data_IF_155422406494
#
_entry.id   IF_155422406494
#
_cell.length_a   1.000
_cell.length_b   1.000
_cell.length_c   1.000
_cell.angle_alpha   90.00
_cell.angle_beta   90.00
_cell.angle_gamma   90.00
#
_symmetry.space_group_name_H-M   'P 1'
#
loop_
_entity.id
_entity.type
_entity.pdbx_description
1 polymer ?
#
# COMPACT_ATOMS: atom_id res chain seq x y z
N UNK A 1 16.69 28.26 -4.80
CA UNK A 1 16.23 27.19 -5.54
C UNK A 1 16.22 25.81 -4.77
N UNK A 2 15.48 24.83 -4.51
CA UNK A 2 16.09 23.85 -3.48
C UNK A 2 16.00 22.57 -4.52
N UNK A 3 17.05 22.13 -4.16
CA UNK A 3 17.65 20.73 -5.25
C UNK A 3 16.43 20.00 -5.34
N UNK A 4 15.70 19.55 -6.10
CA UNK A 4 15.01 18.72 -6.08
C UNK A 4 15.47 17.30 -6.79
N UNK A 5 15.34 16.32 -5.67
CA UNK A 5 16.34 14.85 -5.82
C UNK A 5 15.37 13.89 -6.29
N UNK A 6 15.61 13.19 -7.17
CA UNK A 6 14.66 12.06 -8.47
C UNK A 6 14.33 13.01 -9.55
N UNK A 7 13.51 11.69 -10.21
CA UNK A 7 14.01 12.14 -12.10
C UNK A 7 12.61 12.65 -11.90
N UNK A 8 11.19 12.55 -11.40
CA UNK A 8 10.07 12.97 -11.81
C UNK A 8 9.30 13.11 -10.48
N UNK A 9 8.78 13.92 -10.47
CA UNK A 9 7.99 14.60 -9.58
C UNK A 9 6.26 13.72 -10.12
N UNK A 10 6.28 12.71 -8.79
CA UNK A 10 4.89 12.01 -8.81
C UNK A 10 4.15 12.03 -8.23
N UNK A 11 2.82 11.92 -7.91
CA UNK A 11 1.95 11.68 -7.10
C UNK A 11 1.78 10.07 -6.30
N UNK A 12 2.02 9.55 -5.25
CA UNK A 12 2.23 8.99 -4.24
C UNK A 12 1.17 7.56 -4.86
N UNK A 13 0.13 7.91 -5.40
CA UNK A 13 -1.05 7.20 -6.33
C UNK A 13 -0.51 6.38 -7.51
N UNK A 14 0.56 6.57 -8.46
CA UNK A 14 0.83 6.34 -9.36
C UNK A 14 1.95 5.55 -8.93
N UNK A 15 2.73 5.79 -8.39
CA UNK A 15 3.81 5.28 -7.75
C UNK A 15 3.38 3.50 -7.09
N UNK A 16 1.99 3.79 -6.69
CA UNK A 16 1.87 2.62 -6.20
C UNK A 16 1.38 1.25 -7.56
N UNK A 17 0.96 1.83 -8.48
CA UNK A 17 0.91 1.16 -9.39
C UNK A 17 2.26 0.57 -10.49
N UNK A 18 2.85 1.81 -10.59
CA UNK A 18 4.08 1.69 -11.25
C UNK A 18 4.99 0.39 -10.72
N UNK A 19 5.09 0.87 -9.27
CA UNK A 19 6.17 0.36 -8.56
C UNK A 19 5.56 -1.70 -8.32
N UNK A 20 4.26 -2.06 -8.52
CA UNK A 20 4.07 -2.80 -8.22
C UNK A 20 3.91 -3.56 -9.71
N UNK A 21 3.82 -2.76 -11.01
CA UNK A 21 3.99 -3.33 -12.21
C UNK A 21 5.84 -3.92 -12.47
N UNK A 22 6.24 -2.70 -11.32
CA UNK A 22 8.10 -3.08 -11.68
C UNK A 22 8.10 -4.31 -11.04
N UNK A 23 7.61 -4.51 -9.42
CA UNK A 23 7.77 -5.67 -9.14
C UNK A 23 7.26 -7.15 -9.46
N UNK A 24 5.82 -6.84 -10.37
CA UNK A 24 5.33 -7.80 -11.24
C UNK A 24 6.33 -8.50 -12.45
N UNK A 25 6.64 -7.86 -12.72
CA UNK A 25 8.08 -8.29 -13.76
C UNK A 25 9.44 -9.00 -13.54
N UNK A 26 9.29 -8.56 -12.28
CA UNK A 26 10.58 -9.18 -11.59
C UNK A 26 10.38 -10.15 -10.89
N UNK A 27 8.89 -10.62 -10.15
CA UNK A 27 8.60 -11.54 -9.40
C UNK A 27 7.37 -11.88 -9.56
N UNK A 28 7.05 -13.01 -10.74
CA UNK A 28 5.99 -13.91 -10.85
C UNK A 28 4.94 -14.44 -9.64
N UNK A 29 5.58 -14.38 -8.21
CA UNK A 29 4.64 -14.36 -6.77
C UNK A 29 4.05 -13.29 -6.88
N UNK A 30 4.28 -11.68 -7.38
CA UNK A 30 3.66 -11.09 -6.60
C UNK A 30 1.76 -10.92 -7.73
N UNK A 31 1.08 -11.13 -6.57
CA UNK A 31 -0.49 -11.04 -6.93
C UNK A 31 -1.32 -9.80 -6.60
N UNK A 32 -1.82 -9.16 -7.25
CA UNK A 32 -2.91 -8.02 -6.83
C UNK A 32 -4.31 -7.92 -6.29
N UNK A 33 -4.78 -8.17 -5.37
CA UNK A 33 -6.30 -8.23 -5.42
C UNK A 33 -6.63 -7.28 -5.04
N UNK A 34 -7.95 -6.69 -5.45
CA UNK A 34 -8.66 -5.77 -5.70
C UNK A 34 -10.58 -5.65 -5.52
N UNK A 35 -11.49 -4.78 -5.11
CA UNK A 35 -12.00 -4.86 -4.45
C UNK A 35 -12.71 -3.78 -5.33
N UNK A 36 -12.70 -3.50 -6.68
CA UNK A 36 -13.41 -2.44 -7.17
C UNK A 36 -12.69 -0.63 -7.24
N UNK A 37 -12.04 -0.87 -6.74
CA UNK A 37 -10.85 0.05 -6.54
C UNK A 37 -9.82 0.80 -6.87
N UNK A 38 -9.45 -0.57 -8.49
CA UNK A 38 -8.26 -0.19 -9.46
C UNK A 38 -7.86 1.08 -9.86
N UNK A 39 -8.83 1.64 -10.25
CA UNK A 39 -8.73 2.67 -11.33
C UNK A 39 -8.31 4.00 -9.72
N UNK A 40 -9.33 3.68 -8.89
CA UNK A 40 -8.83 4.52 -7.60
C UNK A 40 -7.26 4.84 -7.15
N UNK A 41 -6.94 3.55 -6.97
CA UNK A 41 -6.03 3.41 -6.37
C UNK A 41 -4.50 3.02 -7.49
N UNK A 42 -5.04 3.41 -8.10
CA UNK A 42 -4.18 3.16 -9.10
C UNK A 42 -3.12 2.39 -9.89
N UNK A 43 -3.64 1.12 -9.32
CA UNK A 43 -3.41 -0.19 -10.18
C UNK A 43 -3.48 -0.73 -11.23
N UNK A 44 -3.75 0.01 -12.24
CA UNK A 44 -4.21 -0.49 -13.32
C UNK A 44 -3.18 -0.72 -14.36
N UNK A 45 -1.93 0.20 -14.46
CA UNK A 45 -0.45 -0.59 -14.83
C UNK A 45 -0.69 -2.00 -14.60
N UNK A 46 -0.24 -2.33 -13.51
CA UNK A 46 -0.18 -3.96 -13.57
C UNK A 46 -1.15 -4.58 -13.47
N UNK A 47 -2.82 -4.02 -13.66
CA UNK A 47 -3.64 -4.76 -14.14
C UNK A 47 -3.62 -5.25 -15.67
N UNK A 48 -3.26 -3.95 -15.94
CA UNK A 48 -3.11 -4.17 -18.13
C UNK A 48 -1.60 -5.21 -17.92
N UNK A 49 -1.18 -5.00 -17.89
CA UNK A 49 0.14 -5.93 -17.84
C UNK A 49 0.08 -7.51 -17.33
N UNK A 50 -0.77 -7.62 -16.38
CA UNK A 50 -0.74 -9.41 -15.48
C UNK A 50 -1.99 -8.90 -15.37
N UNK A 51 -2.97 -9.61 -16.18
CA UNK A 51 -4.07 -9.56 -15.96
C UNK A 51 -4.31 -10.96 -15.15
N UNK A 52 -3.46 -12.14 -15.62
CA UNK A 52 -4.00 -13.54 -15.02
C UNK A 52 -3.25 -13.56 -13.44
N UNK A 53 -2.45 -12.36 -13.09
CA UNK A 53 -2.26 -11.81 -11.62
C UNK A 53 -3.00 -10.80 -10.91
N UNK A 54 -4.11 -10.63 -11.41
CA UNK A 54 -4.69 -10.06 -11.02
C UNK A 54 -6.21 -9.78 -10.75
N UNK A 55 -6.82 -10.40 -9.46
CA UNK A 55 -8.03 -10.82 -9.10
C UNK A 55 -8.82 -9.87 -8.22
N UNK A 56 -10.12 -9.73 -9.10
CA UNK A 56 -10.89 -9.08 -8.07
C UNK A 56 -12.24 -9.74 -7.39
N UNK A 57 -12.55 -9.07 -6.24
CA UNK A 57 -13.36 -9.42 -5.00
C UNK A 57 -14.74 -8.89 -5.36
N UNK A 58 -15.29 -8.15 -6.47
CA UNK A 58 -16.17 -7.31 -6.15
C UNK A 58 -16.58 -6.56 -4.91
N UNK A 59 -17.05 -5.70 -4.35
CA UNK A 59 -17.36 -4.69 -3.53
C UNK A 59 -16.95 -5.56 -2.43
N UNK A 60 -15.91 -6.35 -2.12
CA UNK A 60 -16.01 -6.98 -0.67
C UNK A 60 -14.32 -7.07 -0.13
N UNK A 61 -14.34 -6.34 0.54
CA UNK A 61 -12.80 -5.71 0.83
C UNK A 61 -12.64 -6.88 2.02
N UNK A 62 -13.69 -7.68 3.10
CA UNK A 62 -13.65 -8.69 4.04
C UNK A 62 -12.82 -9.91 3.12
N UNK A 63 -13.98 -10.23 2.08
CA UNK A 63 -13.58 -11.53 0.60
C UNK A 63 -12.06 -11.07 0.31
N UNK A 64 -11.63 -9.96 -0.30
CA UNK A 64 -10.31 -9.50 -0.11
C UNK A 64 -9.08 -9.94 0.65
N UNK A 65 -9.13 -9.57 1.56
CA UNK A 65 -8.00 -10.45 2.80
C UNK A 65 -8.06 -11.92 3.03
N UNK A 66 -9.37 -12.22 2.60
CA UNK A 66 -9.18 -13.85 2.91
C UNK A 66 -9.13 -14.56 1.74
N UNK A 67 -9.57 -13.74 0.90
CA UNK A 67 -9.00 -14.33 -0.77
C UNK A 67 -6.73 -14.13 -0.78
N UNK A 68 -7.01 -12.89 0.02
CA UNK A 68 -5.30 -13.15 -0.22
C UNK A 68 -4.71 -14.17 0.56
N UNK A 69 -5.30 -14.28 1.72
CA UNK A 69 -4.66 -15.55 3.16
C UNK A 69 -4.88 -16.66 2.33
N UNK A 70 -5.95 -16.86 1.48
CA UNK A 70 -5.89 -18.06 0.04
C UNK A 70 -4.35 -18.57 -0.28
N UNK A 71 -4.85 -16.95 -0.80
CA UNK A 71 -3.12 -16.99 -2.37
C UNK A 71 -1.88 -17.21 -1.70
N UNK A 72 -1.67 -16.47 -0.59
CA UNK A 72 -0.49 -16.42 0.44
C UNK A 72 -0.56 -18.11 0.81
N UNK A 73 -1.18 -18.94 1.44
CA UNK A 73 -0.68 -20.35 1.54
C UNK A 73 -0.12 -20.75 0.26
N UNK A 74 -0.64 -20.63 -0.96
CA UNK A 74 -0.23 -21.00 -2.42
C UNK A 74 1.13 -20.78 -2.77
N UNK A 75 2.16 -19.89 -2.00
CA UNK A 75 3.07 -19.44 -1.98
C UNK A 75 3.88 -18.11 -2.52
N UNK A 76 2.39 -17.47 -3.64
CA UNK A 76 1.94 -16.17 -3.86
C UNK A 76 2.55 -14.76 -2.92
N UNK A 77 2.57 -14.12 -3.49
CA UNK A 77 3.16 -12.73 -2.51
C UNK A 77 1.85 -11.80 -2.80
N UNK A 78 0.36 -11.67 -2.22
CA UNK A 78 -0.34 -10.71 -2.64
C UNK A 78 -0.42 -9.71 -2.24
N UNK A 79 -0.62 -8.53 -2.63
CA UNK A 79 -0.52 -7.19 -2.19
C UNK A 79 -1.92 -6.80 -2.59
N UNK A 80 -2.53 -6.44 -1.72
CA UNK A 80 -4.22 -5.57 -1.79
C UNK A 80 -4.74 -3.94 -1.58
N UNK A 81 -4.34 -3.55 -2.52
CA UNK A 81 -4.39 -1.81 -2.46
C UNK A 81 -6.13 -1.36 -2.80
N UNK A 82 -6.41 -0.92 -1.24
CA UNK A 82 -8.05 -0.64 -1.33
C UNK A 82 -8.07 0.85 -0.41
N UNK A 83 -9.42 0.96 0.18
CA UNK A 83 -9.52 2.56 0.69
C UNK A 83 -8.55 2.36 1.91
N UNK A 84 -8.15 3.06 2.50
CA UNK A 84 -7.64 3.01 4.41
C UNK A 84 -9.16 2.73 4.72
N UNK A 85 -9.68 3.16 4.88
CA UNK A 85 -11.15 3.30 5.29
C UNK A 85 -11.77 2.19 5.87
N UNK A 86 -11.90 1.30 4.41
CA UNK A 86 -12.41 -0.32 3.98
C UNK A 86 -11.29 -1.15 4.66
N UNK A 87 -10.34 -1.06 4.67
CA UNK A 87 -9.53 -1.24 5.35
C UNK A 87 -9.56 -1.84 6.81
N UNK A 88 -9.30 -0.95 7.31
CA UNK A 88 -9.73 -0.64 8.54
C UNK A 88 -10.57 -0.41 9.32
N UNK A 89 -11.84 -0.80 9.21
CA UNK A 89 -13.27 -0.40 9.76
C UNK A 89 -14.05 -1.93 9.20
N UNK A 90 -14.21 -2.10 7.54
CA UNK A 90 -14.47 -3.42 6.85
C UNK A 90 -14.19 -4.53 7.38
N UNK A 91 -12.61 -4.99 7.18
CA UNK A 91 -12.10 -5.58 7.09
C UNK A 91 -11.08 -6.19 7.85
N UNK A 92 -11.29 -5.40 9.61
CA UNK A 92 -10.65 -5.50 10.63
C UNK A 92 -10.29 -7.24 11.46
N UNK A 93 -11.82 -7.97 11.18
CA UNK A 93 -11.43 -8.65 11.85
C UNK A 93 -11.04 -10.08 11.13
N UNK A 94 -10.71 -10.14 9.85
CA UNK A 94 -10.12 -10.59 8.65
C UNK A 94 -8.60 -10.55 9.20
N UNK A 95 -8.44 -8.99 9.13
CA UNK A 95 -7.07 -8.90 9.18
C UNK A 95 -6.23 -9.41 10.59
N UNK A 96 -7.04 -8.93 11.41
CA UNK A 96 -6.90 -9.64 12.85
C UNK A 96 -6.04 -11.15 12.74
N UNK A 97 -7.07 -11.78 12.31
CA UNK A 97 -7.37 -13.53 12.30
C UNK A 97 -6.69 -13.78 11.31
N UNK A 98 -6.65 -13.45 10.42
CA UNK A 98 -5.87 -14.77 9.17
C UNK A 98 -4.71 -13.55 8.56
N UNK A 99 -4.07 -12.43 8.68
CA UNK A 99 -3.11 -11.75 8.90
C UNK A 99 -2.18 -11.42 10.09
N UNK A 100 -2.67 -11.01 11.01
CA UNK A 100 -2.37 -11.00 12.24
C UNK A 100 -1.53 -12.06 13.33
N UNK A 101 -2.74 -12.74 13.77
CA UNK A 101 -2.68 -13.67 14.20
C UNK A 101 -1.79 -15.05 13.35
N UNK A 102 -2.22 -15.63 12.35
CA UNK A 102 -1.38 -16.28 11.54
C UNK A 102 -0.21 -15.88 11.07
N UNK A 103 0.52 -14.52 11.55
CA UNK A 103 1.49 -14.40 10.40
C UNK A 103 1.78 -14.40 8.88
N UNK A 104 0.62 -14.14 8.55
CA UNK A 104 0.49 -14.51 6.91
C UNK A 104 0.88 -13.05 6.24
N UNK A 105 1.81 -13.76 5.08
CA UNK A 105 2.79 -12.90 3.70
C UNK A 105 2.03 -12.01 3.12
N UNK A 106 0.68 -11.36 3.52
CA UNK A 106 -0.23 -9.85 3.15
C UNK A 106 0.39 -8.53 3.24
N UNK A 107 0.68 -7.86 1.99
CA UNK A 107 0.51 -6.80 2.04
C UNK A 107 -0.28 -5.81 1.87
N UNK A 108 -1.13 -5.29 2.88
CA UNK A 108 -2.31 -4.19 2.54
C UNK A 108 -1.81 -3.07 2.36
N UNK A 109 -2.20 -2.44 1.29
CA UNK A 109 -2.18 -0.99 0.96
C UNK A 109 -3.43 0.40 1.26
N UNK A 110 -3.53 0.81 2.52
CA UNK A 110 -4.37 1.76 2.88
C UNK A 110 -4.48 2.90 1.98
N UNK A 111 -5.28 2.87 0.91
CA UNK A 111 -5.25 4.35 -0.41
C UNK A 111 -6.02 4.96 0.41
N UNK A 112 -5.77 6.32 -0.12
CA UNK A 112 -6.95 7.83 0.59
C UNK A 112 -6.77 8.16 2.11
N UNK A 113 -5.36 7.99 2.58
CA UNK A 113 -5.43 7.60 3.96
C UNK A 113 -5.30 8.95 4.62
N UNK A 114 -6.35 8.75 5.66
CA UNK A 114 -6.17 10.72 6.24
C UNK A 114 -7.59 11.23 6.49
N UNK A 115 -7.43 12.62 5.68
CA UNK A 115 -8.55 13.30 4.95
C UNK A 115 -8.36 13.23 3.93
N UNK A 116 -7.33 13.15 2.90
CA UNK A 116 -7.47 12.95 1.66
C UNK A 116 -8.38 12.27 0.56
N UNK A 117 -9.14 11.65 1.07
CA UNK A 117 -10.60 11.61 0.45
C UNK A 117 -11.54 12.52 -0.38
N UNK A 118 -10.81 13.55 0.39
CA UNK A 118 -11.56 15.16 0.49
C UNK A 118 -12.81 15.15 -0.10
N UNK A 119 -13.39 15.65 -1.36
CA UNK A 119 -15.00 15.46 -1.78
C UNK A 119 -15.64 13.94 -1.74
N UNK A 120 -14.89 12.98 -1.01
CA UNK A 120 -16.01 11.95 -1.48
C UNK A 120 -16.48 11.60 0.41
N UNK A 121 -15.68 12.34 0.79
CA UNK A 121 -16.64 12.82 2.71
C UNK A 121 -15.87 11.31 3.31
N UNK A 122 -16.30 11.64 4.40
CA UNK A 122 -16.54 11.19 5.81
C UNK A 122 -16.81 9.42 5.82
N UNK A 123 -16.94 8.60 4.79
CA UNK A 123 -17.32 7.43 4.42
C UNK A 123 -15.72 6.66 4.08
N UNK A 124 -15.29 7.94 3.43
CA UNK A 124 -13.88 7.62 2.48
C UNK A 124 -12.72 7.81 3.36
N UNK A 125 -12.89 8.69 4.26
CA UNK A 125 -11.75 9.41 5.10
C UNK A 125 -11.67 8.47 5.98
N UNK A 126 -9.99 8.19 6.29
CA UNK A 126 -9.60 7.14 7.52
C UNK A 126 -8.45 7.92 8.25
N UNK A 127 -9.35 7.89 9.64
CA UNK A 127 -8.93 9.16 10.90
C UNK A 127 -8.23 7.68 11.65
N UNK A 128 -8.68 6.53 11.66
CA UNK A 128 -8.16 5.58 12.57
C UNK A 128 -7.66 4.30 12.36
N UNK A 129 -6.75 4.28 10.90
CA UNK A 129 -6.92 3.58 10.46
C UNK A 129 -5.21 2.99 11.32
N UNK A 130 -4.56 4.06 11.37
CA UNK A 130 -3.19 3.16 12.03
C UNK A 130 -3.47 3.22 13.85
N UNK A 131 -4.13 3.65 14.80
CA UNK A 131 -4.56 3.41 15.95
C UNK A 131 -5.43 1.84 16.08
N UNK A 132 -6.15 1.33 14.57
CA UNK A 132 -6.70 0.13 14.68
C UNK A 132 -5.38 -1.12 14.39
N UNK A 133 -4.77 -0.49 13.64
CA UNK A 133 -3.94 -1.63 12.71
C UNK A 133 -2.74 -2.01 13.88
N UNK A 134 -2.40 -1.05 14.23
CA UNK A 134 -1.86 -1.17 15.77
C UNK A 134 -2.36 -2.11 16.73
N UNK A 135 -3.24 -2.64 16.96
CA UNK A 135 -3.72 -3.68 17.62
C UNK A 135 -3.75 -4.98 17.23
N UNK A 136 -3.23 -4.99 15.76
CA UNK A 136 -3.05 -6.10 15.43
C UNK A 136 -1.34 -6.93 15.63
N UNK A 137 -1.70 -7.96 16.12
CA UNK A 137 -0.02 -8.45 16.22
C UNK A 137 0.93 -8.65 14.74
N UNK A 138 2.21 -8.55 15.27
CA UNK A 138 3.08 -9.15 14.09
C UNK A 138 2.92 -7.82 12.79
N UNK A 139 1.97 -6.98 12.74
CA UNK A 139 1.88 -6.13 12.02
C UNK A 139 2.95 -5.06 11.69
N UNK A 140 3.71 -4.71 10.61
CA UNK A 140 4.16 -3.34 10.19
C UNK A 140 3.36 -2.49 9.57
N UNK A 141 3.85 -1.29 10.29
CA UNK A 141 3.02 -0.10 9.80
C UNK A 141 3.70 0.86 9.00
N UNK A 142 3.54 0.77 7.77
CA UNK A 142 4.52 2.33 7.11
C UNK A 142 3.52 2.89 6.52
N UNK A 143 4.09 4.50 6.85
CA UNK A 143 3.51 5.76 6.26
C UNK A 143 4.94 6.37 5.70
N UNK A 144 4.77 6.35 4.13
CA UNK A 144 5.60 6.97 3.62
C UNK A 144 5.55 8.67 3.46
N UNK A 145 6.37 9.76 3.28
CA UNK A 145 6.43 10.71 2.85
C UNK A 145 6.04 11.08 1.54
N UNK A 146 6.85 10.45 0.74
CA UNK A 146 6.95 10.71 -0.93
C UNK A 146 6.14 9.76 -1.45
N UNK A 147 6.45 9.88 -2.88
CA UNK A 147 6.24 8.64 -3.87
C UNK A 147 7.42 7.43 -3.85
N UNK A 148 8.92 8.44 -3.63
CA UNK A 148 10.19 7.66 -4.24
C UNK A 148 10.34 7.09 -2.63
N UNK A 149 9.90 7.13 -1.57
CA UNK A 149 9.99 6.59 -0.36
C UNK A 149 8.98 5.41 -0.43
N UNK A 150 7.34 5.97 -0.88
CA UNK A 150 6.56 4.75 -0.58
C UNK A 150 7.16 3.94 -1.48
N UNK A 151 7.63 3.74 -3.21
CA UNK A 151 8.30 3.13 -4.25
C UNK A 151 9.24 1.61 -3.14
N UNK A 152 10.27 2.89 -2.25
CA UNK A 152 11.20 1.79 -1.39
C UNK A 152 10.41 0.83 -0.45
N UNK A 153 9.45 1.83 0.23
CA UNK A 153 8.80 0.91 1.21
C UNK A 153 7.99 -0.10 0.51
N UNK A 154 7.58 -0.20 -0.34
CA UNK A 154 6.56 -1.47 -1.36
C UNK A 154 7.43 -2.39 -2.21
N UNK A 155 8.47 -1.97 -2.12
CA UNK A 155 10.04 -3.35 -2.64
C UNK A 155 9.93 -4.01 -1.32
N UNK A 156 10.18 -3.31 -0.18
CA UNK A 156 11.16 -3.56 1.02
C UNK A 156 9.67 -4.74 1.47
N UNK A 157 8.37 -4.25 1.44
CA UNK A 157 7.14 -4.77 2.09
C UNK A 157 7.35 -6.14 1.07
N UNK A 158 7.63 -6.29 -0.27
CA UNK A 158 7.37 -7.65 -0.71
C UNK A 158 8.49 -8.81 -0.41
N UNK A 159 9.86 -8.25 0.39
CA UNK A 159 10.76 -9.00 0.99
C UNK A 159 10.58 -9.07 1.65
N UNK A 160 9.64 -8.50 2.80
CA UNK A 160 9.16 -8.85 4.35
C UNK A 160 8.36 -10.50 4.26
N UNK A 161 8.63 -11.19 5.05
CA UNK A 161 7.34 -12.37 5.58
C UNK A 161 7.00 -11.91 6.57
N UNK A 162 5.88 -11.83 6.60
CA UNK A 162 4.52 -11.13 7.40
C UNK A 162 3.63 -10.06 7.18
N UNK A 163 2.67 -9.61 7.67
CA UNK A 163 1.77 -9.15 7.05
C UNK A 163 2.23 -7.58 7.44
N UNK A 164 1.94 -6.65 6.27
CA UNK A 164 2.35 -5.09 6.17
C UNK A 164 1.06 -4.18 6.02
N UNK A 165 1.00 -3.15 6.84
CA UNK A 165 0.18 -2.75 6.32
C UNK A 165 0.85 -1.24 6.07
N UNK A 166 0.81 -0.86 4.77
CA UNK A 166 1.04 0.77 3.65
C UNK A 166 0.48 1.62 3.94
N UNK A 167 0.40 2.56 4.65
CA UNK A 167 -0.53 4.09 4.03
C UNK A 167 -0.38 4.76 3.47
N UNK A 168 -1.14 4.87 2.04
CA UNK A 168 -0.83 5.82 1.15
C UNK A 168 -2.00 7.10 0.86
N UNK A 169 -1.75 8.29 0.74
CA UNK A 169 -2.26 9.48 1.25
C UNK A 169 -2.60 10.00 -0.52
N UNK A 170 -3.84 10.26 -0.27
CA UNK A 170 -4.13 10.86 -2.14
C UNK A 170 -3.54 12.21 -1.90
N UNK A 171 -2.13 12.32 -2.78
CA UNK A 171 -1.39 13.77 -3.10
C UNK A 171 -1.43 13.68 -3.96
N UNK A 172 -1.26 14.40 -4.87
CA UNK A 172 -0.83 15.01 -6.30
C UNK A 172 0.42 16.05 -4.89
N UNK A 173 1.20 15.47 -4.40
CA UNK A 173 2.90 16.57 -3.71
C UNK A 173 3.73 16.88 -4.85
N UNK A 174 3.37 17.25 -6.54
CA UNK A 174 3.95 17.05 -7.52
C UNK A 174 3.84 18.56 -7.82
N UNK A 175 2.56 18.84 -6.94
CA UNK A 175 2.11 20.24 -6.74
C UNK A 175 3.06 21.35 -6.14
N UNK A 176 3.50 20.48 -5.12
CA UNK A 176 4.11 21.24 -4.21
C UNK A 176 5.57 21.01 -4.05
N UNK A 177 6.86 22.25 -3.70
CA UNK A 177 8.04 21.82 -3.56
C UNK A 177 7.98 21.21 -2.42
N UNK A 178 8.22 19.75 -2.38
CA UNK A 178 8.78 19.21 -0.93
C UNK A 178 9.74 18.39 -1.90
N UNK A 179 10.58 18.72 -1.00
CA UNK A 179 11.83 18.17 -0.77
C UNK A 179 12.04 16.21 -1.34
N UNK A 180 12.43 15.79 -2.11
CA UNK A 180 12.44 14.70 -2.61
C UNK A 180 13.83 14.30 -1.52
N UNK A 181 13.74 13.08 -1.58
CA UNK A 181 14.79 12.04 -0.86
C UNK A 181 16.26 12.23 -0.88
N UNK A 182 17.15 12.11 -0.04
CA UNK A 182 18.84 12.23 -0.81
C UNK A 182 18.92 11.23 -1.74
N UNK A 183 19.67 11.43 -2.68
CA UNK A 183 20.19 10.37 -3.22
C UNK A 183 20.74 9.06 -2.68
N UNK A 184 21.66 9.48 -1.61
CA UNK A 184 21.84 8.30 -0.62
C UNK A 184 20.67 7.79 0.15
N UNK A 185 19.61 7.57 0.03
CA UNK A 185 18.18 7.67 1.35
C UNK A 185 18.34 6.06 0.72
N UNK A 186 18.10 5.12 1.73
CA UNK A 186 18.10 3.67 1.31
C UNK A 186 16.67 3.66 2.76
N UNK A 187 15.96 3.33 2.23
CA UNK A 187 13.96 2.84 2.74
C UNK A 187 14.70 1.37 3.83
N UNK A 188 14.26 1.87 5.31
CA UNK A 188 15.02 0.52 5.80
C UNK A 188 13.36 0.10 7.05
N UNK A 189 12.99 -0.72 6.75
CA UNK A 189 12.08 -1.26 7.31
C UNK A 189 12.54 -1.27 9.23
N UNK A 190 10.82 -0.84 9.59
CA UNK A 190 10.83 -0.24 11.49
C UNK A 190 12.19 0.47 11.67
N UNK A 191 12.69 1.04 10.88
CA UNK A 191 13.35 2.43 11.13
C UNK A 191 12.67 3.93 10.90
N UNK A 192 12.53 4.72 11.79
CA UNK A 192 12.10 6.31 11.67
C UNK A 192 13.14 6.78 11.35
N UNK A 193 12.89 7.94 9.81
CA UNK A 193 13.62 8.39 8.99
C UNK A 193 12.80 9.86 9.37
N UNK A 194 14.03 10.72 10.51
CA UNK A 194 13.87 12.01 10.65
C UNK A 194 14.42 13.28 8.77
N UNK A 195 13.27 13.76 8.56
CA UNK A 195 13.35 14.41 7.26
C UNK A 195 13.61 15.64 7.82
N UNK A 196 13.04 16.28 8.75
CA UNK A 196 13.19 17.87 9.47
C UNK A 196 14.50 17.84 10.18
N UNK A 197 15.37 19.22 9.88
CA UNK A 197 16.40 19.38 10.60
C UNK A 197 15.85 20.60 11.11
#
# INVERSE_FOLDING_TARGET
>A
AGTIYGSKLQGMRAAVGDTLAELGRKNEKIVVIDAETAVATNIMPFKNEFPERFLTTCIAEQNAISVAYGVQRMGYIPFVPLFASFIARRSFDQIFVQAGYANANIKMMGCYAGITAASVGATHQSFNDIAVMRTIPNIKIIEACDADELSEAIKAAAQHIGPVYIRVVRSDLAKYEVKQMPEDYHFELGKADRKST
#
